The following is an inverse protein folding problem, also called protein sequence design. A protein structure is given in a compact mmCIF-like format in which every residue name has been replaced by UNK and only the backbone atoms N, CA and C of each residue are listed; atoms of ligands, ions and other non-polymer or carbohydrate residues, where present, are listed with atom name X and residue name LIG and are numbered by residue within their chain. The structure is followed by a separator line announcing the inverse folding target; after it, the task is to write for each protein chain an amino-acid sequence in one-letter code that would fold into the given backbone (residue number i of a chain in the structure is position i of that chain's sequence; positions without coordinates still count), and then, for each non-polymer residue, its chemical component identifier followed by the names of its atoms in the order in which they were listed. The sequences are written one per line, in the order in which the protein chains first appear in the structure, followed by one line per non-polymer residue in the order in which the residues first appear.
data_IF_054101783545
#
_entry.id   IF_054101783545
#
_cell.length_a   1.000
_cell.length_b   1.000
_cell.length_c   1.000
_cell.angle_alpha   90.00
_cell.angle_beta   90.00
_cell.angle_gamma   90.00
#
_symmetry.space_group_name_H-M   'P 1'
#
loop_
_entity.id
_entity.type
_entity.pdbx_description
1 polymer ?
#
# COMPACT_ATOMS: atom_id res chain seq x y z
N UNK A 1 -7.73 -10.26 -29.26
CA UNK A 1 -6.33 -8.98 -28.79
C UNK A 1 -6.74 -8.13 -28.87
N UNK A 2 -6.76 -7.37 -27.60
CA UNK A 2 -6.80 -6.13 -26.77
C UNK A 2 -5.73 -5.31 -27.16
N UNK A 3 -5.83 -3.99 -28.11
CA UNK A 3 -5.20 -2.95 -28.13
C UNK A 3 -5.48 -1.78 -27.51
N UNK A 4 -4.20 -1.64 -26.44
CA UNK A 4 -4.49 -0.22 -25.85
C UNK A 4 -4.94 1.21 -27.26
N UNK A 5 -5.77 1.54 -26.10
CA UNK A 5 -6.46 2.51 -26.66
C UNK A 5 -5.37 4.26 -26.78
N UNK A 6 -4.63 4.11 -25.68
CA UNK A 6 -3.12 5.16 -24.76
C UNK A 6 -2.24 4.21 -25.52
N UNK A 7 -1.50 4.78 -26.48
CA UNK A 7 -0.21 4.41 -27.14
C UNK A 7 1.27 5.20 -26.03
N UNK A 8 2.01 4.53 -25.78
CA UNK A 8 3.11 4.68 -24.92
C UNK A 8 4.03 5.92 -24.90
N UNK A 9 4.08 6.90 -24.59
CA UNK A 9 4.60 7.97 -24.90
C UNK A 9 6.16 8.10 -25.91
N UNK A 10 5.66 8.70 -26.76
CA UNK A 10 7.32 8.43 -27.71
C UNK A 10 8.64 8.55 -27.26
N UNK A 11 8.47 9.48 -26.10
CA UNK A 11 9.97 9.89 -24.89
C UNK A 11 10.28 8.97 -23.78
N UNK A 12 8.71 7.73 -23.48
CA UNK A 12 9.16 6.98 -22.91
C UNK A 12 10.15 6.18 -22.44
N UNK A 13 10.77 5.75 -21.50
CA UNK A 13 12.06 5.21 -21.05
C UNK A 13 12.02 4.50 -19.76
N UNK A 14 12.85 3.31 -19.83
CA UNK A 14 13.19 2.40 -18.73
C UNK A 14 11.95 1.56 -18.35
N UNK A 15 11.77 0.85 -17.14
CA UNK A 15 11.08 -0.05 -17.19
C UNK A 15 9.65 0.29 -16.55
N UNK A 16 8.96 -0.60 -17.39
CA UNK A 16 7.15 -0.38 -17.31
C UNK A 16 6.51 -1.91 -16.86
N UNK A 17 5.96 -1.73 -16.26
CA UNK A 17 4.83 -2.63 -15.80
C UNK A 17 3.69 -2.65 -15.95
N UNK A 18 2.65 -3.79 -16.35
CA UNK A 18 1.42 -3.31 -16.86
C UNK A 18 0.57 -4.80 -16.49
N UNK A 19 -0.36 -4.78 -15.54
CA UNK A 19 -1.43 -5.79 -15.06
C UNK A 19 -2.56 -5.85 -15.76
N UNK A 20 -3.57 -6.88 -15.23
CA UNK A 20 -4.53 -7.43 -16.03
C UNK A 20 -5.38 -7.71 -14.88
N UNK A 21 -6.69 -7.55 -15.09
CA UNK A 21 -8.12 -8.28 -14.10
C UNK A 21 -8.66 -8.61 -14.93
N UNK A 22 -9.57 -9.57 -14.51
CA UNK A 22 -10.46 -10.57 -15.29
C UNK A 22 -11.66 -10.81 -14.04
N UNK A 23 -12.88 -11.34 -14.92
CA UNK A 23 -13.36 -11.97 -13.56
C UNK A 23 -14.20 -12.69 -14.53
N UNK A 24 -15.26 -14.02 -14.70
CA UNK A 24 -16.50 -14.19 -15.05
C UNK A 24 -17.29 -14.50 -14.09
N UNK A 25 -18.51 -14.87 -14.87
CA UNK A 25 -20.00 -15.36 -13.97
C UNK A 25 -19.66 -16.57 -14.27
N UNK A 26 -20.28 -17.24 -12.89
CA UNK A 26 -20.01 -18.93 -13.39
C UNK A 26 -21.71 -18.66 -12.70
N UNK A 27 -22.09 -20.10 -13.22
CA UNK A 27 -23.56 -20.50 -12.66
C UNK A 27 -23.49 -21.41 -11.72
N UNK A 28 -23.34 -21.61 -10.50
CA UNK A 28 -23.71 -22.91 -9.52
C UNK A 28 -24.67 -23.37 -9.82
N UNK A 29 -24.77 -24.47 -10.27
CA UNK A 29 -26.21 -25.27 -10.19
C UNK A 29 -26.51 -26.02 -8.80
N UNK A 30 -27.60 -25.25 -8.47
CA UNK A 30 -28.14 -25.89 -6.74
C UNK A 30 -28.31 -27.72 -7.29
N UNK A 31 -27.68 -27.95 -5.61
CA UNK A 31 -28.24 -29.94 -5.63
C UNK A 31 -29.83 -29.62 -5.36
N UNK A 32 -29.82 -28.95 -4.86
CA UNK A 32 -31.70 -29.53 -4.35
C UNK A 32 -32.11 -28.74 -5.59
N UNK A 33 -33.04 -29.20 -6.70
CA UNK A 33 -33.33 -29.32 -7.82
C UNK A 33 -34.99 -27.88 -7.67
N UNK A 34 -35.52 -27.62 -6.16
CA UNK A 34 -36.60 -26.71 -6.02
C UNK A 34 -35.70 -24.87 -5.76
N UNK A 35 -34.26 -25.35 -5.54
CA UNK A 35 -33.55 -24.24 -5.35
C UNK A 35 -33.35 -23.27 -6.47
N UNK A 36 -33.03 -22.60 -6.27
CA UNK A 36 -32.43 -21.21 -7.60
C UNK A 36 -31.20 -21.65 -7.85
N UNK A 37 -30.40 -21.60 -9.00
CA UNK A 37 -29.22 -21.99 -9.38
C UNK A 37 -28.76 -20.58 -9.20
N UNK A 38 -27.66 -20.08 -8.69
CA UNK A 38 -26.69 -19.00 -7.97
C UNK A 38 -25.97 -18.72 -8.89
N UNK A 39 -26.03 -17.36 -10.03
CA UNK A 39 -24.56 -16.62 -10.71
C UNK A 39 -23.64 -16.10 -9.32
N UNK A 40 -22.00 -16.51 -9.69
CA UNK A 40 -21.54 -15.63 -8.69
C UNK A 40 -20.21 -15.04 -9.88
N UNK A 41 -19.42 -14.46 -9.31
CA UNK A 41 -18.38 -13.68 -10.18
C UNK A 41 -17.08 -14.11 -9.46
N UNK A 42 -16.32 -14.88 -10.47
CA UNK A 42 -14.69 -15.45 -10.29
C UNK A 42 -13.81 -14.73 -10.80
N UNK A 43 -13.16 -14.03 -9.84
CA UNK A 43 -11.90 -13.62 -10.34
C UNK A 43 -10.46 -14.18 -10.85
N UNK A 44 -10.17 -13.67 -11.43
CA UNK A 44 -8.86 -14.44 -12.01
C UNK A 44 -7.65 -13.84 -11.25
N UNK A 45 -6.51 -14.25 -11.00
CA UNK A 45 -5.13 -14.03 -10.50
C UNK A 45 -4.66 -13.13 -11.65
N UNK A 46 -4.29 -11.95 -10.92
CA UNK A 46 -3.84 -10.69 -11.63
C UNK A 46 -2.32 -11.08 -12.31
N UNK A 47 -2.15 -11.03 -13.25
CA UNK A 47 -0.92 -11.01 -14.20
C UNK A 47 -0.35 -9.44 -13.86
N UNK A 48 0.94 -9.99 -13.63
CA UNK A 48 1.81 -8.73 -14.08
C UNK A 48 2.83 -8.79 -14.69
N UNK A 49 2.61 -7.98 -16.11
CA UNK A 49 4.14 -8.16 -17.06
C UNK A 49 4.74 -7.02 -17.04
N UNK A 50 6.38 -7.34 -16.67
CA UNK A 50 7.22 -6.44 -16.50
C UNK A 50 7.69 -5.89 -18.25
N UNK A 51 8.16 -5.15 -18.72
CA UNK A 51 9.17 -4.86 -19.70
C UNK A 51 10.17 -3.42 -19.88
N UNK A 52 10.66 -3.57 -21.25
CA UNK A 52 11.25 -1.77 -20.91
C UNK A 52 10.99 -1.30 -22.40
N UNK A 53 10.87 -0.43 -22.40
CA UNK A 53 10.13 0.81 -23.70
C UNK A 53 11.45 1.08 -24.26
N UNK A 54 12.99 0.86 -23.87
CA UNK A 54 14.22 1.33 -24.46
C UNK A 54 15.01 -0.14 -24.84
N UNK A 55 16.22 0.14 -25.03
CA UNK A 55 16.87 -1.08 -25.07
C UNK A 55 17.51 -1.63 -23.81
N UNK A 56 17.35 -0.58 -22.43
CA UNK A 56 17.67 -1.57 -21.59
C UNK A 56 17.44 -2.70 -21.02
N UNK A 57 18.10 -3.29 -20.10
CA UNK A 57 17.27 -4.65 -19.19
C UNK A 57 15.97 -4.04 -18.23
N UNK A 58 14.96 -4.74 -18.47
CA UNK A 58 13.66 -4.75 -17.72
C UNK A 58 14.78 -4.82 -16.12
N UNK A 59 14.02 -3.90 -15.18
CA UNK A 59 14.15 -3.95 -13.44
C UNK A 59 13.17 -4.70 -13.50
N UNK A 60 13.42 -5.95 -12.72
CA UNK A 60 12.08 -6.66 -11.77
C UNK A 60 11.75 -5.99 -10.97
N UNK A 61 11.04 -5.44 -10.06
CA UNK A 61 10.38 -5.49 -9.15
C UNK A 61 11.07 -6.15 -7.64
N UNK A 62 11.64 -6.04 -6.56
CA UNK A 62 12.14 -6.84 -5.94
C UNK A 62 11.10 -7.80 -5.17
N UNK A 63 10.59 -8.81 -4.53
CA UNK A 63 9.89 -9.37 -3.80
C UNK A 63 9.95 -9.05 -2.11
N UNK A 64 9.03 -8.16 -1.51
CA UNK A 64 9.46 -7.64 -0.52
C UNK A 64 8.95 -8.53 0.47
N UNK A 65 7.38 -9.05 0.11
CA UNK A 65 6.19 -9.57 0.76
C UNK A 65 5.92 -10.75 -0.15
N UNK A 66 5.48 -11.73 0.87
CA UNK A 66 4.65 -13.04 -0.37
C UNK A 66 3.31 -12.85 -0.04
N UNK A 67 2.83 -12.94 -0.64
CA UNK A 67 1.34 -13.13 -1.04
C UNK A 67 0.89 -14.32 -0.07
N UNK A 68 1.38 -15.93 0.25
CA UNK A 68 0.82 -17.14 0.84
C UNK A 68 1.59 -16.60 2.27
N UNK A 69 2.49 -16.02 2.92
CA UNK A 69 3.01 -15.31 4.45
C UNK A 69 1.40 -14.37 4.64
N UNK A 70 0.88 -13.79 4.04
CA UNK A 70 -0.66 -13.05 4.12
C UNK A 70 -1.57 -13.82 4.26
N UNK A 71 -1.66 -14.94 3.08
CA UNK A 71 -2.99 -16.10 3.32
C UNK A 71 -2.75 -16.83 4.77
N UNK A 72 -1.75 -16.79 5.52
CA UNK A 72 -1.84 -17.45 6.65
C UNK A 72 -3.00 -16.88 7.48
N UNK A 73 -3.49 -15.73 7.23
CA UNK A 73 -4.70 -15.04 7.94
C UNK A 73 -5.53 -14.09 6.98
N UNK A 74 -5.06 -13.81 6.18
CA UNK A 74 -6.13 -13.63 4.99
C UNK A 74 -6.64 -15.05 3.72
N UNK A 75 -6.52 -15.91 3.88
CA UNK A 75 -6.68 -17.16 3.57
C UNK A 75 -6.18 -17.00 1.79
N UNK A 76 -6.37 -18.03 1.06
CA UNK A 76 -5.47 -17.66 -0.23
C UNK A 76 -6.08 -16.82 -1.14
N UNK A 77 -4.95 -15.72 -1.67
CA UNK A 77 -5.54 -14.87 -2.66
C UNK A 77 -5.72 -15.55 -3.84
N UNK A 78 -6.53 -14.95 -4.39
CA UNK A 78 -7.71 -14.99 -4.98
C UNK A 78 -9.27 -15.96 -5.19
N UNK A 79 -8.66 -16.79 -4.06
CA UNK A 79 -10.23 -17.33 -3.56
C UNK A 79 -10.65 -17.40 -2.21
N UNK A 80 -9.97 -16.89 -1.28
CA UNK A 80 -10.48 -16.13 0.06
C UNK A 80 -9.90 -14.69 0.09
N UNK A 81 -9.17 -14.05 -0.65
CA UNK A 81 -9.51 -12.41 -0.13
C UNK A 81 -8.66 -12.23 -1.82
N UNK A 82 -10.28 -11.22 -2.01
CA UNK A 82 -9.73 -10.49 -3.22
C UNK A 82 -10.24 -8.85 -2.89
N UNK A 83 -10.50 -7.82 -2.99
CA UNK A 83 -10.82 -6.77 -2.58
C UNK A 83 -11.22 -5.57 -4.50
N UNK A 84 -11.43 -4.50 -4.42
CA UNK A 84 -11.88 -3.75 -5.35
C UNK A 84 -12.64 -4.12 -5.88
N UNK A 85 -14.25 -4.74 -5.63
CA UNK A 85 -14.87 -5.55 -5.79
C UNK A 85 -14.74 -7.16 -6.22
N UNK A 86 -13.79 -7.66 -5.08
CA UNK A 86 -13.43 -8.90 -5.46
C UNK A 86 -12.61 -9.10 -7.14
N UNK A 87 -11.69 -8.37 -7.66
CA UNK A 87 -10.92 -8.26 -8.55
C UNK A 87 -9.57 -8.28 -8.49
N UNK A 88 -8.99 -7.70 -7.80
CA UNK A 88 -7.74 -7.38 -7.17
C UNK A 88 -6.88 -8.28 -6.13
N UNK A 89 -6.29 -9.31 -6.14
CA UNK A 89 -5.49 -10.34 -5.53
C UNK A 89 -4.38 -10.32 -5.56
N UNK A 90 -3.74 -9.80 -6.03
CA UNK A 90 -1.92 -10.08 -5.94
C UNK A 90 -1.50 -8.84 -5.85
N UNK A 91 -0.39 -9.05 -4.40
CA UNK A 91 0.34 -8.02 -4.09
C UNK A 91 1.07 -7.35 -5.11
N UNK A 92 1.57 -7.83 -6.19
CA UNK A 92 2.29 -7.24 -7.53
C UNK A 92 1.90 -6.49 -7.78
N UNK A 93 0.31 -6.66 -8.40
CA UNK A 93 -0.63 -5.87 -8.84
C UNK A 93 -1.39 -4.92 -8.24
N UNK A 94 -1.03 -4.97 -6.93
CA UNK A 94 -1.72 -3.78 -5.47
C UNK A 94 -1.09 -2.83 -5.85
N UNK A 95 0.66 -3.42 -6.07
CA UNK A 95 1.20 -1.81 -6.23
C UNK A 95 1.70 -0.74 -7.48
N UNK A 96 1.15 -1.26 -8.27
CA UNK A 96 1.01 -0.63 -9.96
C UNK A 96 -0.14 0.58 -9.12
N UNK A 97 -1.04 0.75 -8.35
CA UNK A 97 -1.77 1.42 -7.98
C UNK A 97 -1.85 2.37 -6.80
N UNK A 98 -1.46 1.07 -5.56
CA UNK A 98 -0.57 1.64 -4.15
C UNK A 98 1.11 1.71 -4.38
N UNK A 99 1.56 2.78 -4.91
CA UNK A 99 2.85 3.69 -4.99
C UNK A 99 2.84 4.76 -4.34
N UNK A 100 4.24 5.25 -4.06
CA UNK A 100 4.48 6.20 -3.28
C UNK A 100 4.11 7.44 -3.90
N UNK A 101 3.43 7.82 -5.05
CA UNK A 101 2.72 8.58 -5.09
C UNK A 101 1.46 9.35 -5.37
N UNK A 102 0.69 8.40 -5.03
CA UNK A 102 -0.34 7.91 -4.90
C UNK A 102 -1.44 7.81 -3.32
N UNK A 103 -2.30 8.83 -2.98
CA UNK A 103 -3.13 9.56 -2.16
C UNK A 103 -4.63 8.85 -2.59
N UNK A 104 -5.16 9.03 -1.48
CA UNK A 104 -7.12 8.76 -1.54
C UNK A 104 -7.60 10.47 -1.74
N UNK A 105 -6.77 11.29 -2.51
CA UNK A 105 -7.66 12.56 -3.31
C UNK A 105 -7.94 12.20 -4.00
N UNK A 106 -8.56 11.30 -4.49
CA UNK A 106 -9.79 11.32 -5.65
C UNK A 106 -10.92 11.05 -5.58
N UNK A 107 -11.09 10.73 -4.07
CA UNK A 107 -12.36 10.83 -3.19
C UNK A 107 -12.38 11.76 -2.19
N UNK A 108 -11.15 12.01 -1.33
CA UNK A 108 -11.52 13.30 -0.31
C UNK A 108 -11.79 14.27 -0.92
N UNK A 109 -11.21 14.48 -2.01
CA UNK A 109 -11.55 15.92 -2.52
C UNK A 109 -13.19 16.23 -2.72
N UNK A 110 -13.86 15.38 -2.73
CA UNK A 110 -15.42 14.96 -2.83
C UNK A 110 -16.18 15.53 -1.68
N UNK A 111 -15.50 15.17 -0.63
CA UNK A 111 -15.93 15.32 0.50
C UNK A 111 -15.19 17.26 0.81
N UNK A 112 -16.63 18.28 1.28
CA UNK A 112 -16.34 19.64 0.94
C UNK A 112 -16.22 19.90 2.20
N UNK A 113 -16.27 19.57 3.31
CA UNK A 113 -15.52 19.41 4.49
C UNK A 113 -14.17 19.56 4.72
N UNK A 114 -13.58 18.09 4.23
CA UNK A 114 -12.12 17.83 3.72
C UNK A 114 -11.74 18.88 2.71
N UNK A 115 -12.19 19.35 1.98
CA UNK A 115 -11.69 20.22 1.12
C UNK A 115 -11.45 21.32 1.90
N UNK A 116 -12.66 22.35 2.62
CA UNK A 116 -12.56 23.49 3.41
C UNK A 116 -11.73 23.29 4.25
N UNK A 117 -11.63 22.13 5.10
CA UNK A 117 -10.46 22.13 6.29
C UNK A 117 -8.93 22.00 5.70
N UNK A 118 -8.91 22.19 4.56
CA UNK A 118 -7.46 21.86 3.90
C UNK A 118 -6.57 20.21 4.14
N UNK A 119 -7.60 19.76 4.33
CA UNK A 119 -7.30 18.24 5.22
C UNK A 119 -5.99 17.50 4.23
N UNK A 120 -4.90 17.10 5.09
CA UNK A 120 -3.95 15.99 4.93
C UNK A 120 -4.89 14.89 3.90
N UNK A 121 -3.71 14.52 2.70
CA UNK A 121 -4.47 13.57 1.76
C UNK A 121 -4.56 12.25 2.37
N UNK A 122 -4.75 11.18 2.83
CA UNK A 122 -4.43 9.87 3.24
C UNK A 122 -3.56 9.19 2.48
N UNK A 123 -2.04 8.99 2.03
CA UNK A 123 -1.58 8.05 1.51
C UNK A 123 -1.79 6.86 0.94
N UNK A 124 -1.44 6.83 -0.10
CA UNK A 124 -2.28 4.80 -0.52
C UNK A 124 -1.11 4.36 -0.84
N UNK A 125 -0.17 4.42 -0.67
CA UNK A 125 1.25 3.85 -0.81
C UNK A 125 1.16 2.53 0.32
N UNK A 126 1.56 1.09 -0.71
CA UNK A 126 1.22 0.14 -0.21
C UNK A 126 1.93 -0.20 0.66
N UNK A 127 3.17 0.37 0.98
CA UNK A 127 4.14 0.08 2.55
C UNK A 127 3.84 1.16 3.74
N UNK A 128 2.94 1.77 3.34
CA UNK A 128 2.00 2.95 5.05
C UNK A 128 1.07 2.44 5.03
N UNK A 129 0.29 2.29 3.52
CA UNK A 129 -0.84 1.79 4.26
C UNK A 129 -0.83 0.38 4.98
N UNK A 130 -0.86 -0.26 4.50
CA UNK A 130 -0.25 -1.92 5.12
C UNK A 130 -0.38 -1.70 6.56
N UNK A 131 1.20 -1.38 7.02
CA UNK A 131 1.32 -1.39 8.22
C UNK A 131 0.69 -0.31 9.08
N UNK A 132 -0.06 0.77 8.68
CA UNK A 132 -1.27 1.26 9.66
C UNK A 132 -2.39 0.90 9.57
N UNK A 133 -2.82 -0.43 8.64
CA UNK A 133 -3.98 -0.68 8.34
C UNK A 133 -3.99 -1.97 9.70
N UNK A 134 -2.58 -2.15 9.94
CA UNK A 134 -2.28 -3.79 10.80
C UNK A 134 -2.02 -3.49 12.03
N UNK A 135 -1.72 -1.97 11.88
CA UNK A 135 -1.40 -0.88 13.43
C UNK A 135 -2.67 -0.70 14.19
N UNK A 136 -3.46 -0.14 13.36
CA UNK A 136 -4.65 -0.20 13.32
C UNK A 136 -5.07 0.61 14.90
N UNK A 137 -5.50 -0.19 15.85
CA UNK A 137 -5.95 0.20 17.22
C UNK A 137 -4.76 0.68 18.30
N UNK A 138 -3.73 0.12 17.91
CA UNK A 138 -2.32 1.01 19.05
C UNK A 138 -1.63 1.96 17.82
N UNK A 139 -1.86 2.40 16.59
CA UNK A 139 -1.87 3.84 16.36
C UNK A 139 -2.49 5.05 17.25
N UNK A 140 -0.98 5.66 17.77
CA UNK A 140 -1.14 6.88 18.35
C UNK A 140 -1.83 8.08 17.94
N UNK A 141 -1.94 8.52 16.51
CA UNK A 141 -2.61 9.33 15.43
C UNK A 141 -4.03 8.89 15.10
N UNK A 142 -4.97 8.82 16.13
CA UNK A 142 -6.49 8.70 15.37
C UNK A 142 -6.85 9.62 15.43
N UNK A 143 -8.56 9.28 14.15
CA UNK A 143 -8.27 8.00 13.72
C UNK A 143 -7.75 7.88 12.79
N UNK A 144 -7.50 6.59 11.96
CA UNK A 144 -7.06 6.52 10.65
C UNK A 144 -7.70 6.81 9.58
N UNK A 145 -8.10 7.99 8.92
CA UNK A 145 -9.75 7.79 7.80
C UNK A 145 -8.72 7.23 6.39
N UNK A 146 -9.23 6.90 5.61
CA UNK A 146 -8.92 6.77 3.59
C UNK A 146 -10.49 7.16 3.11
N UNK A 147 -10.25 7.70 2.55
CA UNK A 147 -11.53 7.84 1.50
C UNK A 147 -11.11 6.83 0.21
N UNK A 148 -12.03 5.74 0.52
CA UNK A 148 -12.37 5.26 -0.69
C UNK A 148 -13.52 5.33 -1.72
N UNK A 149 -13.83 4.00 -2.19
CA UNK A 149 -15.53 3.46 -3.47
C UNK A 149 -16.25 3.76 -2.12
N UNK A 150 -17.14 4.55 -2.65
CA UNK A 150 -18.55 4.71 -1.70
C UNK A 150 -19.95 4.82 -2.87
N UNK A 151 -21.08 4.80 -2.55
CA UNK A 151 -22.28 4.69 -3.54
C UNK A 151 -22.93 6.73 -3.90
N UNK A 152 -23.33 6.02 -4.92
CA UNK A 152 -23.59 7.31 -5.40
C UNK A 152 -24.79 7.75 -4.29
N UNK A 153 -25.32 9.27 -4.08
CA UNK A 153 -24.80 10.18 -4.85
C UNK A 153 -23.43 10.86 -4.39
N UNK A 154 -22.81 10.85 -3.37
CA UNK A 154 -21.68 10.91 -2.83
C UNK A 154 -20.20 10.36 -3.21
N UNK A 155 -20.32 9.21 -3.84
CA UNK A 155 -19.54 8.25 -4.66
C UNK A 155 -18.08 8.42 -3.80
N UNK A 156 -17.82 8.72 -2.81
CA UNK A 156 -16.99 7.89 -1.64
C UNK A 156 -17.33 7.66 -0.48
N UNK A 157 -16.28 6.55 0.18
CA UNK A 157 -16.74 6.17 1.44
C UNK A 157 -15.63 6.81 2.51
N UNK A 158 -15.56 6.63 3.68
CA UNK A 158 -14.51 7.07 4.79
C UNK A 158 -14.29 5.36 5.61
N UNK A 159 -13.38 5.24 5.94
CA UNK A 159 -12.95 3.85 6.21
C UNK A 159 -11.91 4.25 7.50
N UNK A 160 -12.69 3.92 8.19
CA UNK A 160 -11.55 3.83 9.43
C UNK A 160 -10.82 2.63 10.15
N UNK A 161 -9.52 2.69 9.67
CA UNK A 161 -8.85 1.41 9.90
C UNK A 161 -8.12 1.33 11.32
N UNK A 162 -8.39 3.03 12.26
CA UNK A 162 -7.99 2.98 13.69
C UNK A 162 -8.34 1.44 14.69
N UNK A 163 -9.66 0.92 14.07
CA UNK A 163 -10.18 -0.06 15.09
C UNK A 163 -9.46 -1.57 14.59
N UNK A 164 -8.80 -1.72 13.44
CA UNK A 164 -8.30 -2.94 12.99
C UNK A 164 -7.85 -3.32 14.56
N UNK A 165 -7.80 -4.68 14.80
CA UNK A 165 -7.21 -5.87 15.43
C UNK A 165 -5.80 -6.48 15.24
N UNK A 166 -4.73 -6.35 15.28
CA UNK A 166 -3.98 -7.61 14.50
C UNK A 166 -4.16 -8.65 15.48
N UNK A 167 -4.10 -9.97 14.91
CA UNK A 167 -4.07 -11.33 15.72
C UNK A 167 -3.24 -11.96 16.39
N UNK A 168 -2.20 -11.11 15.97
CA UNK A 168 -0.40 -11.40 16.46
C UNK A 168 0.20 -10.80 16.80
N UNK A 169 1.47 -11.01 16.66
CA UNK A 169 2.42 -9.84 17.31
C UNK A 169 3.44 -9.15 16.14
N UNK A 170 2.70 -7.93 16.07
CA UNK A 170 3.21 -7.49 14.71
C UNK A 170 5.14 -6.70 14.77
N UNK A 171 5.62 -6.79 15.74
CA UNK A 171 6.89 -7.34 16.01
C UNK A 171 7.94 -8.69 15.25
N UNK A 172 6.84 -9.39 14.22
CA UNK A 172 7.21 -10.35 13.57
C UNK A 172 6.98 -10.38 12.22
N UNK A 173 8.14 -9.21 12.02
CA UNK A 173 8.01 -8.46 10.64
C UNK A 173 8.13 -10.18 9.44
N UNK A 174 8.78 -11.13 9.62
CA UNK A 174 8.39 -12.41 8.83
C UNK A 174 7.16 -13.34 8.48
N UNK A 175 6.30 -12.52 9.24
CA UNK A 175 4.57 -13.20 8.53
C UNK A 175 4.18 -12.44 7.74
N UNK A 176 4.92 -11.63 6.94
CA UNK A 176 4.54 -10.83 5.88
C UNK A 176 5.45 -10.85 5.18
N UNK A 177 6.79 -10.65 5.90
CA UNK A 177 7.94 -10.14 4.91
C UNK A 177 8.82 -11.50 4.37
N UNK A 178 9.12 -11.61 2.94
CA UNK A 178 10.52 -12.49 2.82
C UNK A 178 11.30 -12.15 3.35
N UNK A 179 12.32 -13.22 3.91
CA UNK A 179 13.44 -13.16 4.87
C UNK A 179 14.49 -11.98 4.51
N UNK A 180 15.13 -11.13 5.53
CA UNK A 180 15.62 -10.28 5.10
C UNK A 180 15.52 -8.62 4.59
N UNK A 181 13.97 -8.70 4.09
CA UNK A 181 13.31 -7.65 3.10
C UNK A 181 13.13 -6.12 3.59
N UNK A 182 12.84 -6.70 5.64
CA UNK A 182 12.64 -5.56 6.53
C UNK A 182 13.78 -5.26 7.16
N UNK A 183 14.80 -5.57 7.21
CA UNK A 183 16.26 -4.83 7.80
C UNK A 183 16.83 -3.55 6.88
N UNK A 184 17.88 -3.47 7.74
CA UNK A 184 18.48 -1.87 7.06
C UNK A 184 20.24 -2.24 7.24
N UNK A 185 20.38 -1.48 5.97
CA UNK A 185 19.97 -0.53 4.84
C UNK A 185 19.32 -1.49 3.96
N UNK A 186 18.26 -0.79 3.35
CA UNK A 186 17.43 -0.81 2.28
C UNK A 186 18.02 -1.29 0.71
N UNK A 187 17.76 -2.45 0.41
CA UNK A 187 18.52 -2.61 -1.17
C UNK A 187 18.94 -0.69 -1.76
N UNK A 188 19.68 -0.37 -2.06
CA UNK A 188 20.19 1.31 -2.39
C UNK A 188 19.29 0.74 -3.95
N UNK A 189 18.54 2.35 -4.30
CA UNK A 189 17.79 2.72 -5.24
C UNK A 189 16.81 1.75 -5.61
N UNK A 190 16.44 1.63 -4.67
CA UNK A 190 14.81 0.42 -4.47
C UNK A 190 13.92 1.01 -3.67
N UNK A 191 13.59 2.13 -3.48
CA UNK A 191 12.59 2.54 -2.36
C UNK A 191 12.11 4.10 -2.66
N UNK A 192 11.58 4.37 -3.39
CA UNK A 192 10.95 5.87 -3.33
C UNK A 192 10.52 6.42 -1.81
N UNK A 193 10.69 7.57 -1.82
CA UNK A 193 9.73 8.21 -0.73
C UNK A 193 8.16 8.38 -0.81
N UNK A 194 7.85 8.49 0.37
CA UNK A 194 6.18 8.25 0.17
C UNK A 194 5.48 9.91 0.10
N UNK A 195 5.00 10.48 -1.25
CA UNK A 195 4.37 11.54 -1.17
C UNK A 195 3.59 12.15 0.08
N UNK A 196 3.67 13.35 0.76
CA UNK A 196 2.87 14.19 1.54
C UNK A 196 2.49 14.97 0.81
N UNK A 197 0.88 15.40 0.80
CA UNK A 197 -0.03 16.67 0.28
C UNK A 197 -1.06 16.39 0.98
N UNK A 198 -1.74 17.63 0.93
CA UNK A 198 -2.95 17.95 1.27
C UNK A 198 -3.83 18.57 0.16
N UNK A 199 -5.19 19.10 0.33
CA UNK A 199 -6.22 19.57 -0.18
C UNK A 199 -6.23 20.98 -0.13
N UNK A 200 -6.15 21.95 -1.22
CA UNK A 200 -5.79 23.00 -1.42
C UNK A 200 -7.81 23.76 -1.07
N UNK A 201 -7.69 24.65 -0.25
CA UNK A 201 -9.18 25.24 0.35
C UNK A 201 -9.30 26.22 -0.63
N UNK A 202 -11.26 25.69 -0.46
CA UNK A 202 -11.77 25.86 -1.81
C UNK A 202 -11.93 25.31 -2.92
N UNK A 203 -10.95 24.68 -3.82
CA UNK A 203 -10.54 24.34 -5.01
C UNK A 203 -10.56 23.14 -4.65
N UNK A 204 -10.21 22.15 -3.56
CA UNK A 204 -9.68 20.57 -3.61
C UNK A 204 -8.54 20.09 -4.22
N UNK A 205 -8.13 20.79 -5.39
CA UNK A 205 -6.18 20.72 -5.59
C UNK A 205 -6.02 20.07 -5.07
N UNK A 206 -5.30 19.21 -5.26
CA UNK A 206 -4.07 18.32 -4.75
C UNK A 206 -2.67 19.35 -4.52
N UNK A 207 -1.91 19.91 -3.46
CA UNK A 207 -0.98 20.37 -3.00
C UNK A 207 0.32 19.70 -2.49
N UNK A 208 1.45 19.12 -3.33
CA UNK A 208 2.49 18.44 -2.76
C UNK A 208 3.28 19.35 -1.88
N UNK A 209 3.09 18.94 -0.56
CA UNK A 209 4.25 19.42 0.23
C UNK A 209 5.51 18.93 0.34
N UNK A 210 5.89 17.17 -0.19
CA UNK A 210 6.76 17.26 -0.42
C UNK A 210 7.20 15.45 -0.36
N UNK A 211 7.61 14.95 0.47
CA UNK A 211 8.11 13.44 0.46
C UNK A 211 8.84 13.26 2.02
N UNK A 212 8.03 12.46 2.91
CA UNK A 212 8.39 11.27 3.78
C UNK A 212 10.02 10.33 2.88
N UNK A 213 10.90 10.51 3.45
CA UNK A 213 12.36 9.28 2.74
C UNK A 213 11.26 8.08 3.10
N UNK A 214 12.27 6.90 2.35
CA UNK A 214 11.58 5.55 2.53
C UNK A 214 11.33 4.71 4.12
N UNK A 215 12.60 4.85 4.46
CA UNK A 215 12.60 4.37 5.79
C UNK A 215 11.95 4.79 6.55
N UNK A 216 12.12 6.48 6.86
CA UNK A 216 10.88 7.13 7.60
C UNK A 216 9.70 6.96 7.56
N UNK A 217 9.08 6.70 5.79
CA UNK A 217 7.69 6.88 5.85
C UNK A 217 7.06 5.20 6.12
N UNK A 218 8.03 4.31 6.63
CA UNK A 218 7.76 2.99 6.70
C UNK A 218 7.80 2.87 8.68
N UNK A 219 8.69 3.36 9.16
CA UNK A 219 8.96 3.21 10.50
C UNK A 219 7.67 4.13 10.61
N UNK A 220 7.17 5.06 10.94
CA UNK A 220 6.10 6.07 11.07
C UNK A 220 4.88 5.73 11.11
N UNK A 221 4.73 4.81 10.03
CA UNK A 221 3.66 4.20 9.95
C UNK A 221 3.27 3.09 10.96
N UNK A 222 3.97 2.56 12.03
CA UNK A 222 3.70 2.00 13.23
C UNK A 222 4.22 3.00 14.26
N UNK A 223 5.08 3.35 14.39
CA UNK A 223 5.82 4.27 15.10
C UNK A 223 5.28 6.06 14.93
N UNK A 224 4.04 5.96 15.61
CA UNK A 224 3.43 7.19 15.09
C UNK A 224 2.96 8.76 16.08
N UNK A 225 3.85 8.11 17.35
CA UNK A 225 3.67 8.96 18.57
C UNK A 225 4.65 10.07 18.25
N UNK A 226 4.77 11.04 18.73
CA UNK A 226 4.94 12.83 18.31
C UNK A 226 6.75 12.72 18.59
N UNK A 227 7.06 12.03 19.55
CA UNK A 227 8.36 11.57 19.94
C UNK A 227 9.17 10.97 19.52
N UNK A 228 8.74 9.50 18.30
CA UNK A 228 9.35 8.70 17.11
C UNK A 228 9.57 9.89 15.65
N UNK A 229 8.02 10.40 15.25
CA UNK A 229 8.14 11.19 14.30
C UNK A 229 9.05 12.24 14.46
N UNK A 230 9.28 12.88 15.64
CA UNK A 230 10.23 14.04 15.71
C UNK A 230 11.87 13.20 15.92
N UNK A 231 11.79 12.36 16.14
CA UNK A 231 13.04 11.25 15.81
C UNK A 231 13.09 11.15 14.50
N UNK A 232 12.39 10.25 14.11
CA UNK A 232 12.93 10.40 12.44
C UNK A 232 13.04 11.54 11.79
N UNK A 233 12.79 12.64 11.91
CA UNK A 233 12.64 13.86 10.95
C UNK A 233 14.24 14.68 11.57
N UNK A 234 14.37 14.34 12.56
CA UNK A 234 15.71 14.80 12.58
C UNK A 234 16.95 14.71 12.84
N UNK A 235 16.60 12.54 12.31
CA UNK A 235 17.62 11.54 11.16
C UNK A 235 17.15 11.97 9.73
N UNK A 236 16.86 13.07 9.57
CA UNK A 236 16.28 13.16 7.91
C UNK A 236 17.28 14.39 7.65
N UNK A 237 17.75 14.52 6.49
CA UNK A 237 18.57 15.76 6.14
C UNK A 237 17.50 16.79 5.53
N UNK A 238 17.94 17.87 5.04
CA UNK A 238 16.66 18.44 4.57
C UNK A 238 16.88 18.00 2.78
N UNK A 239 17.82 17.86 2.67
CA UNK A 239 18.00 16.63 1.32
C UNK A 239 16.91 15.49 1.06
N UNK A 240 16.74 15.06 1.95
CA UNK A 240 15.86 13.78 2.45
C UNK A 240 16.95 12.39 3.28
N UNK A 241 18.32 12.79 2.43
CA UNK A 241 18.88 11.98 3.07
C UNK A 241 18.82 11.28 4.53
N UNK A 242 18.62 10.32 4.49
CA UNK A 242 17.94 9.40 6.19
C UNK A 242 19.28 8.67 6.47
N UNK A 243 19.52 9.09 8.09
CA UNK A 243 20.64 9.03 8.85
C UNK A 243 20.23 7.16 9.79
N UNK A 244 19.16 6.81 9.34
CA UNK A 244 18.61 5.50 10.15
C UNK A 244 19.28 4.28 10.34
N UNK A 245 19.85 4.27 8.84
CA UNK A 245 20.59 2.84 8.98
C UNK A 245 22.24 2.98 10.33
N UNK A 246 22.97 4.04 10.69
CA UNK A 246 23.57 4.36 11.54
C UNK A 246 23.62 3.68 12.98
N UNK A 247 22.08 3.69 13.28
CA UNK A 247 21.96 3.11 14.67
C UNK A 247 20.71 1.41 14.03
N UNK A 248 19.90 1.43 13.26
CA UNK A 248 19.45 0.54 13.35
C UNK A 248 19.64 -0.49 12.18
N UNK A 249 20.93 -0.31 11.49
CA UNK A 249 21.31 -1.41 10.85
C UNK A 249 21.56 -2.51 11.76
N UNK A 250 21.69 -3.55 10.60
CA UNK A 250 22.20 -5.24 11.49
C UNK A 250 23.60 -4.84 12.13
N UNK A 251 23.79 -5.46 13.36
CA UNK A 251 24.90 -5.75 14.11
C UNK A 251 25.10 -4.09 14.74
N UNK A 252 24.34 -3.61 14.86
CA UNK A 252 24.33 -1.84 15.92
C UNK A 252 23.29 -2.77 17.40
N UNK A 253 23.70 -1.55 18.09
CA UNK A 253 23.09 -2.10 19.39
C UNK A 253 21.16 -1.94 19.33
N UNK A 254 20.50 -0.90 18.18
CA UNK A 254 19.55 -0.73 18.00
C UNK A 254 18.88 -0.94 16.48
N UNK A 255 19.75 -2.49 16.49
CA UNK A 255 18.94 -3.26 14.66
C UNK A 255 17.89 -3.14 14.94
N UNK A 256 17.14 -3.32 13.76
CA UNK A 256 15.53 -3.91 13.93
C UNK A 256 15.40 -4.90 14.24
N UNK A 257 16.54 -5.86 13.92
CA UNK A 257 15.97 -7.69 14.25
C UNK A 257 16.09 -7.58 15.70
N UNK A 258 17.10 -6.71 16.63
CA UNK A 258 16.89 -6.71 17.89
C UNK A 258 15.68 -6.26 18.20
N UNK A 259 15.35 -4.74 18.05
CA UNK A 259 14.14 -4.01 19.00
C UNK A 259 12.91 -4.91 18.55
N UNK A 260 12.76 -5.56 17.45
CA UNK A 260 11.08 -6.25 17.46
C UNK A 260 11.85 -7.61 17.43
N UNK A 261 12.50 -8.18 17.92
CA UNK A 261 12.60 -9.64 18.82
C UNK A 261 11.80 -9.73 19.75
N UNK A 262 10.76 -10.59 19.30
CA UNK A 262 9.59 -10.97 20.44
C UNK A 262 10.03 -11.76 21.54
N UNK A 263 10.16 -11.31 22.93
CA UNK A 263 10.49 -11.71 24.03
C UNK A 263 9.86 -12.88 24.00
N UNK A 264 10.82 -13.73 23.95
CA UNK A 264 10.17 -15.51 24.01
C UNK A 264 10.04 -15.41 25.46
#
# INVERSE_FOLDING_TARGET
MHTPTTAIPANANGTWSVGAEARRAVVLMAVDPSLPNKTVEEAAVNPVVTFTVDDSTAVIRRVVVEDQRCGNCHGEFSKDFSIHGNLRNQTEYCVLCHNPNNSDVARRKRDPAAVAAAAPVGSIDFKVMIHKIHRGENLEQQPYLIYGFGPPPLNYGINDFGEVRFPGDLRICTTCHAPGTYLLPPFPGTALGTQVAHLEPGTGNLVVDGRLGPIRSVCTSCHDGDDAVAHAETMTAPDGAEACAVCHEEGRDFAVSILHAGRN
#
